data_IF_930285697846
#
_entry.id   IF_930285697846
#
_cell.length_a   1.000
_cell.length_b   1.000
_cell.length_c   1.000
_cell.angle_alpha   90.00
_cell.angle_beta   90.00
_cell.angle_gamma   90.00
#
_symmetry.space_group_name_H-M   'P 1'
#
loop_
_entity.id
_entity.type
_entity.pdbx_description
1 polymer ?
#
# COMPACT_ATOMS: atom_id res chain seq x y z
N UNK A 1 -14.25 -17.86 -3.23
CA UNK A 1 -14.64 -16.29 -3.16
C UNK A 1 -13.72 -15.12 -3.60
N UNK A 2 -12.25 -15.04 -2.65
CA UNK A 2 -11.27 -14.02 -2.87
C UNK A 2 -10.08 -14.10 -4.55
N UNK A 3 -10.29 -15.39 -4.89
CA UNK A 3 -9.75 -15.45 -6.30
C UNK A 3 -10.65 -14.65 -7.30
N UNK A 4 -11.81 -14.44 -7.18
CA UNK A 4 -12.77 -14.45 -8.28
C UNK A 4 -13.30 -12.42 -8.10
N UNK A 5 -13.14 -12.27 -6.35
CA UNK A 5 -12.78 -10.43 -6.27
C UNK A 5 -11.51 -10.20 -7.24
N UNK A 6 -10.19 -10.96 -6.85
CA UNK A 6 -9.01 -10.56 -7.74
C UNK A 6 -9.34 -10.32 -9.13
N UNK A 7 -9.84 -11.52 -9.63
CA UNK A 7 -10.17 -11.02 -11.31
C UNK A 7 -10.98 -10.19 -11.79
N UNK A 8 -12.13 -9.78 -10.99
CA UNK A 8 -12.87 -9.16 -11.45
C UNK A 8 -12.24 -7.36 -11.39
N UNK A 9 -11.43 -7.08 -10.33
CA UNK A 9 -10.91 -6.25 -9.89
C UNK A 9 -9.66 -5.74 -10.75
N UNK A 10 -9.26 -7.13 -11.62
CA UNK A 10 -8.15 -7.19 -12.62
C UNK A 10 -8.81 -6.59 -14.05
N UNK A 11 -10.04 -7.03 -14.10
CA UNK A 11 -11.15 -6.80 -15.50
C UNK A 11 -11.13 -5.40 -15.77
N UNK A 12 -11.32 -4.57 -14.36
CA UNK A 12 -11.61 -3.29 -14.50
C UNK A 12 -9.78 -2.32 -14.21
N UNK A 13 -8.91 -3.34 -14.30
CA UNK A 13 -7.71 -2.76 -14.51
C UNK A 13 -7.10 -2.70 -13.39
N UNK A 14 -7.43 -2.37 -12.01
CA UNK A 14 -7.33 -1.77 -10.56
C UNK A 14 -6.21 -3.16 -10.50
N UNK A 15 -4.94 -2.68 -9.78
CA UNK A 15 -4.01 -3.18 -9.40
C UNK A 15 -3.95 -3.46 -8.23
N UNK A 16 -3.52 -4.40 -7.71
CA UNK A 16 -3.76 -4.82 -6.04
C UNK A 16 -2.87 -5.57 -5.80
N UNK A 17 -1.39 -5.33 -5.39
CA UNK A 17 -0.30 -5.93 -4.98
C UNK A 17 0.11 -6.26 -4.17
N UNK A 18 1.16 -6.40 -3.68
CA UNK A 18 2.39 -6.17 -2.47
C UNK A 18 3.29 -5.48 -3.29
N UNK A 19 4.14 -4.12 -2.44
CA UNK A 19 4.73 -3.07 -2.96
C UNK A 19 6.08 -3.48 -3.87
N UNK A 20 6.87 -4.68 -3.33
CA UNK A 20 7.75 -5.33 -4.35
C UNK A 20 7.53 -6.21 -5.60
N UNK A 21 6.40 -6.71 -5.64
CA UNK A 21 5.72 -7.30 -6.26
C UNK A 21 5.35 -6.19 -7.66
N UNK A 22 4.39 -4.87 -7.28
CA UNK A 22 3.97 -3.59 -7.58
C UNK A 22 5.16 -3.19 -8.47
N UNK A 23 6.28 -3.01 -7.64
CA UNK A 23 7.85 -1.85 -8.28
C UNK A 23 8.42 -3.00 -9.17
N UNK A 24 8.40 -4.33 -9.25
CA UNK A 24 8.92 -4.90 -10.24
C UNK A 24 8.14 -5.12 -11.46
N UNK A 25 6.53 -5.30 -11.54
CA UNK A 25 5.72 -5.24 -12.56
C UNK A 25 5.44 -3.99 -13.09
N UNK A 26 5.14 -2.66 -12.43
CA UNK A 26 5.09 -1.23 -12.53
C UNK A 26 6.08 -0.63 -12.87
N UNK A 27 7.50 -0.99 -12.93
CA UNK A 27 8.47 0.20 -12.29
C UNK A 27 8.09 2.07 -12.75
N UNK A 28 7.10 2.31 -13.99
CA UNK A 28 6.96 3.32 -14.51
C UNK A 28 6.37 4.02 -13.42
N UNK A 29 5.36 3.41 -12.62
CA UNK A 29 3.89 4.17 -11.49
C UNK A 29 5.08 4.45 -10.58
N UNK A 30 6.47 3.48 -10.13
CA UNK A 30 6.67 3.60 -8.61
C UNK A 30 7.81 4.73 -8.99
N UNK A 31 8.19 4.53 -10.51
CA UNK A 31 9.71 5.71 -10.90
C UNK A 31 8.83 7.32 -10.75
N UNK A 32 7.43 7.55 -10.90
CA UNK A 32 6.50 8.50 -11.07
C UNK A 32 6.14 8.88 -9.58
N UNK A 33 6.18 8.09 -8.85
CA UNK A 33 5.10 8.20 -7.27
C UNK A 33 5.72 7.98 -6.13
N UNK A 34 7.24 6.94 -6.68
CA UNK A 34 7.32 6.27 -5.29
C UNK A 34 8.13 7.67 -4.62
N UNK A 35 8.01 7.49 -3.26
CA UNK A 35 9.20 8.92 -2.58
C UNK A 35 8.78 10.08 -2.93
N UNK A 36 7.78 10.66 -3.57
CA UNK A 36 7.78 11.91 -4.03
C UNK A 36 6.57 12.83 -2.96
N UNK A 37 5.80 11.86 -2.09
CA UNK A 37 4.75 12.71 -1.07
C UNK A 37 6.13 12.47 -0.05
N UNK A 38 6.36 11.24 0.57
CA UNK A 38 7.62 11.02 2.01
C UNK A 38 9.25 10.65 1.01
N UNK A 39 10.04 11.53 1.01
CA UNK A 39 11.34 11.29 0.43
C UNK A 39 12.20 10.50 1.24
N UNK A 40 13.18 9.64 0.76
CA UNK A 40 14.05 8.94 1.59
C UNK A 40 14.85 9.82 2.84
N UNK A 41 15.08 11.44 2.46
CA UNK A 41 15.72 11.71 3.63
C UNK A 41 14.67 12.52 4.50
N UNK A 42 13.49 12.43 4.47
CA UNK A 42 12.14 12.95 5.16
C UNK A 42 12.89 12.68 6.56
N UNK A 43 12.40 12.06 7.23
CA UNK A 43 13.10 12.74 8.34
C UNK A 43 13.93 10.37 9.08
N UNK A 44 14.32 10.40 10.12
CA UNK A 44 15.74 9.52 10.65
C UNK A 44 14.25 8.07 10.29
N UNK A 45 13.51 7.74 10.37
CA UNK A 45 12.28 6.44 10.39
C UNK A 45 11.78 6.47 8.97
N UNK A 46 12.14 7.67 8.35
CA UNK A 46 11.87 7.58 6.92
C UNK A 46 12.92 7.07 5.77
N UNK A 47 14.08 7.49 6.16
CA UNK A 47 14.92 7.17 5.37
C UNK A 47 15.58 5.87 6.10
N UNK A 48 15.48 5.25 7.72
CA UNK A 48 15.03 3.58 7.77
C UNK A 48 14.40 2.65 7.09
N UNK A 49 13.17 3.09 6.85
CA UNK A 49 12.19 2.41 6.38
C UNK A 49 12.08 2.32 4.66
N UNK A 50 12.76 3.44 3.81
CA UNK A 50 13.44 3.34 2.51
C UNK A 50 14.69 2.94 2.12
N UNK A 51 15.25 2.56 3.25
CA UNK A 51 16.44 1.68 2.95
C UNK A 51 16.26 -0.03 3.48
N UNK A 52 14.83 -0.17 4.22
CA UNK A 52 14.59 -1.75 4.64
C UNK A 52 13.40 -2.14 4.77
N UNK A 53 12.53 -1.45 3.16
CA UNK A 53 11.14 -1.85 3.79
C UNK A 53 10.66 -3.59 3.89
N UNK A 54 10.08 -3.87 3.65
CA UNK A 54 10.03 -5.32 4.06
C UNK A 54 8.01 -5.77 3.46
N UNK A 55 7.82 -5.42 2.47
CA UNK A 55 6.43 -5.79 2.33
C UNK A 55 5.59 -4.02 2.22
N UNK A 56 4.24 -3.94 2.53
CA UNK A 56 3.18 -3.04 2.15
C UNK A 56 2.55 -3.49 0.96
N UNK A 57 1.36 -2.72 0.60
CA UNK A 57 0.57 -2.90 -0.53
C UNK A 57 0.68 -1.98 -1.82
N UNK A 58 0.60 -2.05 -2.50
CA UNK A 58 0.76 -0.96 -4.12
C UNK A 58 -0.39 -1.07 -4.63
N UNK A 59 -1.64 -0.04 -4.74
CA UNK A 59 -2.52 0.14 -5.06
C UNK A 59 -2.89 0.88 -6.04
N UNK A 60 -3.36 0.87 -7.30
CA UNK A 60 -3.83 1.87 -8.54
C UNK A 60 -4.64 1.43 -8.98
N UNK A 61 -5.79 2.59 -9.02
CA UNK A 61 -7.32 2.72 -9.41
C UNK A 61 -7.31 3.53 -10.69
N UNK A 62 -7.67 2.43 -11.92
CA UNK A 62 -7.68 3.86 -13.09
C UNK A 62 -9.09 4.70 -12.99
N UNK A 63 -8.55 5.63 -14.09
CA UNK A 63 -9.61 6.86 -14.80
C UNK A 63 -10.58 6.16 -14.51
N UNK A 64 -12.06 6.78 -13.53
CA UNK A 64 -13.59 6.22 -13.68
C UNK A 64 -13.69 5.04 -12.96
N UNK A 65 -12.80 4.60 -12.77
CA UNK A 65 -13.43 3.18 -11.50
C UNK A 65 -13.45 3.24 -10.13
N UNK A 66 -14.57 2.75 -9.80
CA UNK A 66 -15.04 2.72 -8.33
C UNK A 66 -14.80 1.38 -7.62
N UNK A 67 -14.08 1.05 -7.11
CA UNK A 67 -13.90 -0.11 -6.18
C UNK A 67 -15.05 -0.14 -5.30
N UNK A 68 -16.20 -0.43 -5.45
CA UNK A 68 -16.97 -0.97 -4.57
C UNK A 68 -17.25 -1.85 -3.50
N UNK A 69 -16.05 -3.20 -3.37
CA UNK A 69 -15.50 -3.50 -1.82
C UNK A 69 -14.45 -3.11 -1.58
N UNK A 70 -14.76 -2.81 -0.44
CA UNK A 70 -12.80 -2.84 0.32
C UNK A 70 -11.74 -3.50 0.33
N UNK A 71 -11.06 -2.62 -0.45
CA UNK A 71 -9.91 -3.62 -0.62
C UNK A 71 -9.22 -4.28 1.13
N UNK A 72 -8.92 -5.04 1.42
CA UNK A 72 -8.37 -5.16 3.14
C UNK A 72 -6.68 -6.25 2.15
N UNK A 73 -5.70 -5.55 3.10
CA UNK A 73 -4.55 -6.43 2.91
C UNK A 73 -4.49 -6.57 4.44
N UNK A 74 -4.50 -8.50 4.87
CA UNK A 74 -4.03 -8.71 5.71
C UNK A 74 -2.99 -8.92 5.81
N UNK A 75 -1.66 -8.76 6.66
CA UNK A 75 -0.78 -9.21 6.45
C UNK A 75 -0.15 -10.19 7.35
N UNK A 76 0.41 -11.55 7.01
CA UNK A 76 0.31 -12.28 8.19
C UNK A 76 2.29 -12.28 8.68
N UNK A 77 2.64 -11.87 9.59
CA UNK A 77 3.50 -12.28 9.98
C UNK A 77 4.17 -13.21 10.52
N UNK A 78 4.89 -14.10 9.96
CA UNK A 78 5.53 -15.47 10.59
C UNK A 78 6.64 -15.44 11.16
N UNK A 79 7.17 -13.95 11.55
CA UNK A 79 8.39 -13.72 12.15
C UNK A 79 8.50 -12.78 13.23
N UNK A 80 8.91 -13.68 14.20
CA UNK A 80 9.43 -12.92 15.89
C UNK A 80 11.04 -12.05 15.70
N UNK A 81 10.50 -11.07 15.83
CA UNK A 81 11.91 -10.16 15.39
C UNK A 81 12.40 -9.27 14.58
N UNK A 82 11.46 -8.93 13.76
CA UNK A 82 11.73 -8.17 12.42
C UNK A 82 10.74 -6.80 12.51
N UNK A 83 11.42 -5.65 12.95
CA UNK A 83 11.26 -4.00 12.52
C UNK A 83 10.14 -4.32 11.52
N UNK A 84 8.80 -3.69 11.23
CA UNK A 84 7.83 -3.82 10.86
C UNK A 84 8.29 -2.30 10.03
N UNK A 85 8.20 -2.28 8.77
CA UNK A 85 8.97 -1.37 7.88
C UNK A 85 7.84 -1.47 6.76
N UNK A 86 6.62 -1.10 6.39
CA UNK A 86 5.44 -1.34 5.76
C UNK A 86 6.08 -0.09 4.62
N UNK A 87 5.89 -0.72 3.15
CA UNK A 87 5.44 0.70 2.84
C UNK A 87 4.42 0.75 1.70
N UNK A 88 3.25 1.07 2.01
CA UNK A 88 2.01 1.48 1.16
C UNK A 88 2.29 2.46 0.09
N UNK A 89 1.77 2.30 -1.42
CA UNK A 89 1.70 3.13 -2.32
C UNK A 89 0.12 2.72 -3.01
N UNK A 90 -0.27 4.13 -2.62
CA UNK A 90 -1.94 4.08 -3.22
C UNK A 90 -2.30 4.85 -4.34
N UNK A 91 -1.97 4.68 -5.30
CA UNK A 91 -2.61 5.71 -6.66
C UNK A 91 -4.15 5.66 -6.60
N UNK A 92 -4.95 6.82 -6.78
CA UNK A 92 -5.90 7.15 -7.26
C UNK A 92 -6.00 7.77 -8.39
N UNK A 93 -6.29 7.15 -9.78
CA UNK A 93 -6.23 8.32 -10.78
C UNK A 93 -7.87 8.97 -11.00
N UNK A 94 -8.05 9.88 -12.21
CA UNK A 94 -9.37 10.70 -11.95
C UNK A 94 -10.20 10.24 -11.90
N UNK A 95 -11.42 10.79 -10.78
CA UNK A 95 -12.77 10.13 -10.83
C UNK A 95 -12.81 8.51 -10.08
N UNK A 96 -12.10 8.02 -9.87
CA UNK A 96 -11.64 6.97 -9.32
C UNK A 96 -12.11 6.86 -7.79
N UNK A 97 -12.39 5.99 -7.30
CA UNK A 97 -13.03 5.72 -5.64
C UNK A 97 -12.46 4.59 -5.72
N UNK A 98 -11.95 4.35 -4.05
CA UNK A 98 -11.59 2.92 -3.43
C UNK A 98 -11.41 3.35 -1.91
N UNK A 99 -11.79 2.89 -1.10
CA UNK A 99 -11.85 2.11 0.09
C UNK A 99 -10.61 0.84 1.06
N UNK A 100 -9.67 1.75 0.81
CA UNK A 100 -8.44 0.49 1.67
C UNK A 100 -8.45 0.48 2.97
N UNK A 101 -8.09 -0.93 3.49
CA UNK A 101 -8.22 -1.04 5.12
C UNK A 101 -7.31 -1.56 5.07
N UNK A 102 -6.11 -1.54 6.15
CA UNK A 102 -4.82 -1.79 6.58
C UNK A 102 -5.10 -2.10 7.79
N UNK A 103 -4.58 -3.06 8.20
CA UNK A 103 -4.38 -4.10 9.65
C UNK A 103 -3.36 -4.86 10.10
N UNK A 104 -3.22 -4.67 11.24
CA UNK A 104 -2.13 -4.93 11.53
C UNK A 104 -2.54 -5.99 13.18
N UNK A 105 -2.51 -6.91 13.41
CA UNK A 105 -2.77 -7.81 14.49
C UNK A 105 -1.26 -8.15 15.03
N UNK A 106 -0.81 -7.48 15.87
CA UNK A 106 0.35 -8.58 16.64
C UNK A 106 0.24 -9.06 18.04
N UNK A 107 0.70 -10.11 18.12
CA UNK A 107 0.30 -10.48 19.50
C UNK A 107 1.28 -9.79 20.50
N UNK A 108 0.91 -9.65 21.84
CA UNK A 108 1.67 -8.79 22.82
C UNK A 108 2.50 -9.31 23.05
N UNK A 109 4.02 -9.40 22.72
CA UNK A 109 5.32 -9.65 22.54
C UNK A 109 5.33 -8.61 23.85
N UNK A 110 6.70 -9.56 24.48
CA UNK A 110 7.11 -8.86 26.02
C UNK A 110 8.31 -7.83 25.84
N UNK A 111 8.44 -7.28 25.01
CA UNK A 111 9.77 -6.82 24.41
C UNK A 111 8.98 -5.64 23.55
N UNK A 112 9.83 -4.36 23.50
CA UNK A 112 10.08 -3.37 22.51
C UNK A 112 10.08 -3.46 21.13
N UNK A 113 8.80 -3.18 20.38
CA UNK A 113 9.10 -3.63 18.80
C UNK A 113 8.68 -2.29 18.41
N UNK A 114 9.54 -1.73 17.15
CA UNK A 114 9.49 -0.68 15.78
C UNK A 114 8.73 -1.13 15.13
N UNK A 115 7.43 -0.52 15.03
CA UNK A 115 6.58 -0.56 13.79
C UNK A 115 7.29 1.22 12.88
N UNK A 116 7.46 1.42 11.82
CA UNK A 116 7.54 2.52 11.08
C UNK A 116 7.32 2.63 9.72
N UNK A 117 5.55 2.56 9.29
CA UNK A 117 4.82 2.75 8.15
C UNK A 117 5.36 3.71 7.34
N UNK A 118 5.40 3.70 5.86
CA UNK A 118 5.12 4.90 5.17
C UNK A 118 3.66 4.40 4.65
N UNK A 119 2.73 5.32 4.32
CA UNK A 119 1.79 5.32 3.60
C UNK A 119 1.96 6.82 2.60
N UNK A 120 1.97 6.01 1.26
CA UNK A 120 2.29 7.49 0.08
C UNK A 120 0.34 7.41 -0.53
N UNK A 121 -0.24 8.49 -0.76
CA UNK A 121 -1.41 8.22 -0.96
C UNK A 121 -1.49 9.76 -2.16
N UNK A 122 -2.29 9.45 -3.66
CA UNK A 122 -1.92 9.96 -4.43
C UNK A 122 -3.02 10.06 -4.97
N UNK A 123 -4.31 11.20 -4.73
CA UNK A 123 -5.86 11.78 -5.48
C UNK A 123 -5.76 12.04 -6.09
N UNK A 124 -5.97 11.86 -7.73
CA UNK A 124 -6.09 12.54 -8.87
C UNK A 124 -7.34 13.17 -8.71
N UNK A 125 -7.39 14.02 -9.42
CA UNK A 125 -8.82 15.29 -9.79
C UNK A 125 -10.08 14.48 -9.74
N UNK A 126 -11.03 15.20 -8.57
CA UNK A 126 -12.14 14.44 -8.42
C UNK A 126 -12.31 12.62 -7.86
N UNK A 127 -11.01 12.45 -7.77
CA UNK A 127 -10.95 10.97 -7.16
C UNK A 127 -11.14 10.95 -5.78
N UNK A 128 -11.61 10.19 -4.97
CA UNK A 128 -11.68 10.00 -3.52
C UNK A 128 -11.12 8.20 -3.18
N UNK A 129 -10.34 8.45 -2.24
CA UNK A 129 -9.50 7.50 -0.91
C UNK A 129 -9.58 7.45 0.32
N UNK A 130 -10.64 6.29 0.57
CA UNK A 130 -10.84 6.33 1.92
C UNK A 130 -9.63 5.52 2.36
N UNK A 131 -8.97 5.73 3.53
CA UNK A 131 -7.81 4.73 4.01
C UNK A 131 -8.59 4.85 5.40
N UNK A 132 -8.33 3.59 5.87
CA UNK A 132 -8.53 2.98 6.99
C UNK A 132 -7.65 2.06 7.93
N UNK A 133 -7.23 2.64 8.91
CA UNK A 133 -6.19 1.75 9.89
C UNK A 133 -6.65 1.94 11.16
#
# INVERSE_FOLDING_TARGET
VYHQIREDLERQGVIFLDTDTGLREHPELFKEYFGKAIPAGDNKFAALNTAVWSGGSFIYVPKGVHVEIPLQAYFRINTENMGQFERTLIIADEDSYVHYVEGCTAPIYKSDSLHSAIVEIFVRKNARVRYTT
#
